data_IF_038555312868
#
_entry.id   IF_038555312868
#
_cell.length_a   1.000
_cell.length_b   1.000
_cell.length_c   1.000
_cell.angle_alpha   90.00
_cell.angle_beta   90.00
_cell.angle_gamma   90.00
#
_symmetry.space_group_name_H-M   'P 1'
#
loop_
_entity.id
_entity.type
_entity.pdbx_description
1 polymer ?
#
# COMPACT_ATOMS: atom_id res chain seq x y z
N UNK A 1 -0.84 -11.72 23.68
CA UNK A 1 -0.27 -11.16 25.08
C UNK A 1 1.50 -11.09 24.76
N UNK A 2 1.62 -12.92 25.11
CA UNK A 2 3.45 -13.03 24.95
C UNK A 2 4.15 -12.11 23.64
N UNK A 3 3.61 -12.21 22.52
CA UNK A 3 3.91 -11.86 21.26
C UNK A 3 4.22 -10.17 21.72
N UNK A 4 3.41 -9.24 22.14
CA UNK A 4 3.11 -7.73 22.50
C UNK A 4 4.02 -7.66 23.67
N UNK A 5 4.55 -8.66 24.70
CA UNK A 5 5.12 -8.37 25.82
C UNK A 5 6.64 -8.40 24.95
N UNK A 6 6.96 -9.55 24.48
CA UNK A 6 8.22 -9.63 23.42
C UNK A 6 8.72 -8.41 22.70
N UNK A 7 7.96 -7.96 21.69
CA UNK A 7 7.64 -7.00 21.09
C UNK A 7 7.62 -5.34 21.92
N UNK A 8 6.78 -4.99 22.34
CA UNK A 8 6.64 -4.29 23.19
C UNK A 8 6.79 -3.75 24.34
N UNK A 9 6.86 -4.99 25.01
CA UNK A 9 7.47 -4.33 27.19
C UNK A 9 5.76 -4.22 27.25
N UNK A 10 5.41 -4.91 28.86
CA UNK A 10 4.52 -4.50 29.47
C UNK A 10 4.36 -2.43 29.64
N UNK A 11 5.25 -2.21 30.44
CA UNK A 11 5.33 -1.03 30.89
C UNK A 11 5.36 0.02 29.64
N UNK A 12 5.84 -0.59 28.42
CA UNK A 12 5.19 0.75 27.06
C UNK A 12 4.04 0.66 26.65
N UNK A 13 3.44 -1.01 27.02
CA UNK A 13 2.00 -1.07 26.47
C UNK A 13 1.40 -0.05 27.42
N UNK A 14 1.52 -0.39 28.62
CA UNK A 14 0.68 0.34 29.64
C UNK A 14 0.90 2.09 29.29
N UNK A 15 1.87 2.49 29.13
CA UNK A 15 2.08 4.00 28.93
C UNK A 15 1.26 4.42 27.47
N UNK A 16 1.57 3.66 26.90
CA UNK A 16 0.58 3.93 25.23
C UNK A 16 -1.14 4.21 25.79
N UNK A 17 -1.59 2.98 26.71
CA UNK A 17 -2.59 2.85 26.50
C UNK A 17 -3.40 4.28 27.56
N UNK A 18 -2.38 4.32 28.67
CA UNK A 18 -2.76 5.64 29.69
C UNK A 18 -2.68 7.06 29.02
N UNK A 19 -2.22 7.09 27.90
CA UNK A 19 -1.85 8.24 27.09
C UNK A 19 -2.90 8.66 26.05
N UNK A 20 -4.03 7.47 25.85
CA UNK A 20 -4.95 7.25 25.11
C UNK A 20 -6.35 8.15 25.77
N UNK A 21 -7.06 8.05 24.97
CA UNK A 21 -9.07 7.98 25.53
C UNK A 21 -9.27 6.55 25.82
N UNK A 22 -10.14 6.78 26.27
CA UNK A 22 -10.59 5.14 26.55
C UNK A 22 -11.09 4.17 25.51
N UNK A 23 -12.04 5.17 24.87
CA UNK A 23 -12.86 4.74 23.72
C UNK A 23 -11.83 3.97 22.52
N UNK A 24 -10.51 4.56 22.40
CA UNK A 24 -9.46 4.35 21.54
C UNK A 24 -8.48 3.43 22.22
N UNK A 25 -8.68 2.97 23.46
CA UNK A 25 -7.61 2.17 24.35
C UNK A 25 -7.94 0.60 23.29
N UNK A 26 -9.39 0.04 23.20
CA UNK A 26 -9.72 -1.00 22.54
C UNK A 26 -8.94 -1.55 21.09
N UNK A 27 -9.02 -0.48 20.50
CA UNK A 27 -8.14 -0.44 18.35
C UNK A 27 -7.12 -0.37 18.97
N UNK A 28 -6.17 0.47 19.73
CA UNK A 28 -4.67 0.55 20.12
C UNK A 28 -4.28 -1.06 20.07
N UNK A 29 -4.99 -1.62 21.55
CA UNK A 29 -4.36 -3.18 21.74
C UNK A 29 -4.71 -3.99 20.78
N UNK A 30 -5.68 -4.25 19.94
CA UNK A 30 -5.56 -4.78 18.70
C UNK A 30 -4.40 -3.97 17.65
N UNK A 31 -4.02 -3.57 17.61
CA UNK A 31 -3.14 -2.58 16.67
C UNK A 31 -1.81 -2.71 17.21
N UNK A 32 -1.69 -3.25 18.58
CA UNK A 32 -0.52 -3.81 19.01
C UNK A 32 -0.65 -5.20 18.86
N UNK A 33 -1.44 -5.69 19.25
CA UNK A 33 -1.76 -7.17 18.97
C UNK A 33 -1.09 -7.69 17.42
N UNK A 34 -1.71 -7.29 16.69
CA UNK A 34 -1.34 -7.43 15.35
C UNK A 34 0.34 -6.84 14.43
N UNK A 35 0.43 -5.53 15.02
CA UNK A 35 2.55 -5.50 14.73
C UNK A 35 3.49 -5.98 15.46
N UNK A 36 3.00 -6.56 16.99
CA UNK A 36 3.53 -7.47 17.30
C UNK A 36 3.54 -8.79 17.08
N UNK A 37 2.85 -9.73 16.16
CA UNK A 37 2.72 -10.68 15.66
C UNK A 37 3.43 -10.94 14.21
N UNK A 38 2.90 -9.29 13.23
CA UNK A 38 3.91 -9.17 12.42
C UNK A 38 5.53 -9.07 12.49
N UNK A 39 6.08 -8.43 13.93
CA UNK A 39 7.47 -8.58 13.94
C UNK A 39 8.13 -9.75 14.25
N UNK A 40 7.05 -10.66 14.63
CA UNK A 40 7.76 -12.00 15.78
C UNK A 40 7.93 -12.99 13.95
N UNK A 41 6.81 -12.94 12.88
CA UNK A 41 6.84 -12.76 11.53
C UNK A 41 8.30 -12.64 10.74
N UNK A 42 8.68 -11.34 10.38
CA UNK A 42 9.20 -10.65 9.68
C UNK A 42 10.06 -9.31 11.10
N UNK A 43 11.05 -10.09 11.39
CA UNK A 43 11.42 -9.31 12.74
C UNK A 43 12.62 -7.99 11.85
N UNK A 44 12.76 -8.07 10.93
CA UNK A 44 13.63 -6.64 10.09
C UNK A 44 12.40 -5.59 9.59
N UNK A 45 11.36 -6.24 8.71
CA UNK A 45 10.47 -5.16 8.20
C UNK A 45 8.69 -4.84 9.17
N UNK A 46 8.57 -5.99 10.02
CA UNK A 46 7.11 -6.30 10.68
C UNK A 46 6.33 -5.74 9.71
N UNK A 47 5.62 -5.12 9.98
CA UNK A 47 4.03 -5.12 9.28
C UNK A 47 4.29 -3.89 8.08
N UNK A 48 5.53 -3.31 8.39
CA UNK A 48 5.79 -2.33 7.22
C UNK A 48 5.83 -2.93 6.09
N UNK A 49 7.00 -4.06 5.90
CA UNK A 49 7.35 -5.00 4.53
C UNK A 49 5.58 -5.42 4.22
N UNK A 50 4.54 -5.52 4.37
CA UNK A 50 3.09 -5.92 4.54
C UNK A 50 2.88 -4.73 3.76
N UNK A 51 2.84 -3.22 4.06
CA UNK A 51 2.38 -2.01 3.83
C UNK A 51 3.65 -1.95 2.18
N UNK A 52 4.47 -1.77 1.94
CA UNK A 52 5.51 -1.79 1.04
C UNK A 52 4.83 -2.85 -0.03
N UNK A 53 4.62 -3.92 0.04
CA UNK A 53 4.42 -5.09 -0.78
C UNK A 53 2.99 -4.30 -0.58
N UNK A 54 1.96 -3.88 -0.96
CA UNK A 54 0.49 -3.15 -0.96
C UNK A 54 1.20 -1.87 -1.75
N UNK A 55 1.88 -1.08 -1.34
CA UNK A 55 1.93 0.41 -1.82
C UNK A 55 2.52 -0.12 -3.70
N UNK A 56 3.56 -1.25 -3.71
CA UNK A 56 4.00 -1.60 -4.59
C UNK A 56 2.61 -2.46 -5.46
N UNK A 57 2.01 -3.12 -4.95
CA UNK A 57 0.74 -3.53 -5.95
C UNK A 57 -0.35 -2.61 -6.41
N UNK A 58 -0.47 -1.47 -5.82
CA UNK A 58 -1.23 -0.44 -6.36
C UNK A 58 -0.44 0.75 -7.45
N UNK A 59 1.03 1.01 -7.03
CA UNK A 59 1.50 1.30 -8.55
C UNK A 59 1.15 0.23 -9.49
N UNK A 60 1.60 -0.46 -9.54
CA UNK A 60 1.61 -1.75 -10.58
C UNK A 60 0.65 -1.47 -11.45
N UNK A 61 -0.86 -1.93 -10.55
CA UNK A 61 -2.41 -1.35 -11.47
C UNK A 61 -2.20 -0.47 -11.25
N UNK A 62 -2.33 0.81 -10.95
CA UNK A 62 -1.92 2.16 -11.21
C UNK A 62 -1.47 2.07 -13.05
N UNK A 63 -0.12 2.12 -13.23
CA UNK A 63 0.52 1.60 -14.06
C UNK A 63 -0.04 0.89 -15.49
N UNK A 64 -0.94 0.01 -14.66
CA UNK A 64 -1.47 -0.88 -15.85
C UNK A 64 -2.93 0.11 -16.11
N UNK A 65 -3.11 0.84 -15.93
CA UNK A 65 -4.80 1.41 -16.07
C UNK A 65 -3.88 2.42 -16.81
N UNK A 66 -3.01 3.25 -16.82
CA UNK A 66 -2.62 4.65 -17.51
C UNK A 66 -2.18 3.86 -18.71
N UNK A 67 -1.65 2.74 -18.62
CA UNK A 67 -0.91 1.78 -20.00
C UNK A 67 -2.37 1.60 -20.90
N UNK A 68 -3.26 0.92 -20.28
CA UNK A 68 -4.99 0.74 -21.32
C UNK A 68 -5.53 1.84 -21.81
N UNK A 69 -5.58 3.02 -20.44
CA UNK A 69 -5.99 4.46 -21.15
C UNK A 69 -4.91 4.96 -22.31
N UNK A 70 -3.84 4.72 -22.24
CA UNK A 70 -2.81 5.07 -23.59
C UNK A 70 -3.05 4.20 -24.86
N UNK A 71 -3.36 2.92 -24.70
CA UNK A 71 -3.51 2.19 -25.30
C UNK A 71 -4.78 2.62 -26.45
N UNK A 72 -5.94 2.53 -25.80
CA UNK A 72 -7.36 3.13 -25.95
C UNK A 72 -7.49 4.61 -26.76
N UNK A 73 -6.38 5.35 -26.30
CA UNK A 73 -7.03 6.55 -26.58
C UNK A 73 -5.44 6.99 -28.14
N UNK A 74 -5.23 5.70 -28.52
CA UNK A 74 -3.81 5.79 -29.79
C UNK A 74 -4.91 4.93 -30.64
N UNK A 75 -5.85 4.22 -30.02
CA UNK A 75 -6.65 3.68 -31.45
C UNK A 75 -8.27 3.91 -31.12
N UNK A 76 -8.50 5.06 -30.55
CA UNK A 76 -9.33 6.43 -30.92
C UNK A 76 -8.83 6.92 -31.90
N UNK A 77 -7.41 7.24 -32.45
CA UNK A 77 -7.23 8.33 -33.40
C UNK A 77 -7.37 7.37 -34.35
N UNK A 78 -8.30 8.00 -35.22
CA UNK A 78 -8.44 7.00 -36.24
C UNK A 78 -7.37 7.30 -37.31
N UNK A 79 -6.52 5.97 -38.27
CA UNK A 79 -5.70 5.31 -39.63
C UNK A 79 -6.24 6.62 -40.46
N UNK A 80 -6.72 7.92 -40.45
CA UNK A 80 -7.81 8.27 -41.60
C UNK A 80 -7.02 9.63 -41.76
N UNK A 81 -5.67 10.16 -41.30
CA UNK A 81 -5.06 11.37 -41.52
C UNK A 81 -3.77 10.90 -41.87
N UNK A 82 -3.13 10.50 -42.66
CA UNK A 82 -1.89 10.26 -43.25
C UNK A 82 -2.28 11.35 -44.76
N UNK A 83 -1.58 12.19 -44.67
CA UNK A 83 -1.92 13.01 -45.93
C UNK A 83 -1.55 12.51 -47.07
N UNK A 84 -2.07 12.43 -47.98
CA UNK A 84 -1.78 12.38 -49.46
C UNK A 84 -0.93 13.26 -50.21
N UNK A 85 0.47 13.26 -49.57
CA UNK A 85 1.55 14.32 -50.74
C UNK A 85 2.29 13.21 -51.28
N UNK A 86 1.33 12.95 -52.78
CA UNK A 86 2.00 13.09 -53.80
C UNK A 86 1.06 12.88 -54.58
N UNK A 87 1.79 13.52 -55.98
CA UNK A 87 2.67 13.84 -57.14
C UNK A 87 2.08 14.71 -57.95
N UNK A 88 2.98 15.55 -57.94
CA UNK A 88 3.16 16.54 -58.84
C UNK A 88 2.61 16.04 -60.58
N UNK A 89 2.20 15.90 -61.34
CA UNK A 89 2.03 15.94 -63.33
C UNK A 89 0.94 16.91 -63.79
#
# INVERSE_FOLDING_TARGET
>A
FINVHKVFGASNVGKILNELNPTQQNDAVKSLAYKAECRIKDPIYGCVGFVSLLQHHLRQVQQEIERAKKELATSIRPAAMQPILNSSA
#
